data_IF_123387638676
#
_entry.id   IF_123387638676
#
_cell.length_a   1.000
_cell.length_b   1.000
_cell.length_c   1.000
_cell.angle_alpha   90.00
_cell.angle_beta   90.00
_cell.angle_gamma   90.00
#
_symmetry.space_group_name_H-M   'P 1'
#
loop_
_entity.id
_entity.type
_entity.pdbx_description
1 polymer ?
#
# COMPACT_ATOMS: atom_id res chain seq x y z
N UNK A 1 -59.83 62.75 13.24
CA UNK A 1 -60.16 62.26 11.74
C UNK A 1 -59.60 61.19 11.33
N UNK A 2 -60.53 60.10 10.78
CA UNK A 2 -59.46 58.96 10.52
C UNK A 2 -58.58 58.79 9.36
N UNK A 3 -57.64 57.86 9.68
CA UNK A 3 -58.35 56.59 8.07
C UNK A 3 -57.44 55.54 8.28
N UNK A 4 -57.95 54.27 8.54
CA UNK A 4 -57.33 52.62 8.85
C UNK A 4 -56.50 52.81 7.12
N UNK A 5 -55.97 51.74 7.32
CA UNK A 5 -54.94 50.30 6.24
C UNK A 5 -53.73 49.85 7.13
N UNK A 6 -53.65 48.55 6.51
CA UNK A 6 -54.07 47.08 6.08
C UNK A 6 -53.68 46.21 6.69
N UNK A 7 -54.30 45.23 6.90
CA UNK A 7 -53.63 43.15 7.18
C UNK A 7 -52.19 43.19 6.28
N UNK A 8 -51.26 42.48 6.55
CA UNK A 8 -51.13 41.73 6.00
C UNK A 8 -50.21 40.38 6.95
N UNK A 9 -50.64 39.43 6.33
CA UNK A 9 -50.40 38.37 7.29
C UNK A 9 -48.76 38.00 7.50
N UNK A 10 -48.78 37.79 8.64
CA UNK A 10 -47.54 36.53 8.91
C UNK A 10 -47.61 35.41 8.11
N UNK A 11 -47.15 35.21 7.04
CA UNK A 11 -46.78 33.72 6.70
C UNK A 11 -46.16 32.93 8.04
N UNK A 12 -47.00 31.98 8.46
CA UNK A 12 -46.29 30.57 9.10
C UNK A 12 -45.54 30.11 8.38
N UNK A 13 -44.07 29.67 8.41
CA UNK A 13 -43.55 28.64 7.77
C UNK A 13 -44.32 27.20 8.62
N UNK A 14 -44.78 26.25 7.90
CA UNK A 14 -44.96 24.72 8.04
C UNK A 14 -43.55 24.20 7.75
N UNK A 15 -42.98 23.51 8.62
CA UNK A 15 -42.58 22.24 8.22
C UNK A 15 -41.81 21.82 9.16
N UNK A 16 -42.61 20.89 10.42
CA UNK A 16 -41.59 20.75 11.21
C UNK A 16 -40.75 19.76 11.42
N UNK A 17 -40.08 19.20 12.23
CA UNK A 17 -39.05 18.41 12.72
C UNK A 17 -39.46 16.97 12.82
N UNK A 18 -38.70 16.20 11.96
CA UNK A 18 -38.31 14.23 11.90
C UNK A 18 -37.14 14.14 12.33
N UNK A 19 -36.48 14.50 13.73
CA UNK A 19 -35.47 13.59 13.82
C UNK A 19 -35.56 12.08 13.60
N UNK A 20 -35.70 11.32 12.49
CA UNK A 20 -35.83 9.52 12.67
C UNK A 20 -34.35 9.57 12.54
N UNK A 21 -33.90 9.51 13.90
CA UNK A 21 -32.76 8.93 14.48
C UNK A 21 -33.02 7.51 14.31
N UNK A 22 -32.18 6.82 13.21
CA UNK A 22 -31.94 5.21 13.10
C UNK A 22 -31.52 4.56 11.79
N UNK A 23 -30.39 5.32 11.27
CA UNK A 23 -29.40 4.81 10.55
C UNK A 23 -28.86 4.07 11.60
N UNK A 24 -28.69 2.96 12.00
CA UNK A 24 -27.49 1.66 12.82
C UNK A 24 -26.42 2.24 11.50
N UNK A 25 -25.27 2.99 12.35
CA UNK A 25 -24.00 3.07 11.79
C UNK A 25 -23.55 1.56 11.72
N UNK A 26 -24.00 0.72 11.60
CA UNK A 26 -23.14 -0.70 11.13
C UNK A 26 -21.39 -0.01 10.87
N UNK A 27 -21.12 0.18 11.74
CA UNK A 27 -20.02 0.38 11.24
C UNK A 27 -18.89 -0.76 11.26
N UNK A 28 -18.82 -0.47 9.53
CA UNK A 28 -18.07 -1.89 8.27
C UNK A 28 -16.64 -1.70 9.53
N UNK A 29 -16.84 -2.95 10.23
CA UNK A 29 -15.36 -3.11 10.84
C UNK A 29 -14.53 -3.76 10.00
N UNK A 30 -13.79 -2.55 8.90
CA UNK A 30 -12.57 -2.68 8.30
C UNK A 30 -11.14 -3.58 8.95
N UNK A 31 -11.56 -3.77 9.77
CA UNK A 31 -10.80 -4.73 11.16
C UNK A 31 -9.79 -5.69 10.37
N UNK A 32 -9.76 -6.06 9.30
CA UNK A 32 -8.73 -6.59 8.51
C UNK A 32 -8.55 -5.98 6.86
N UNK A 33 -8.21 -4.84 6.69
CA UNK A 33 -7.82 -4.82 5.44
C UNK A 33 -6.70 -5.92 5.36
N UNK A 34 -6.89 -7.25 4.48
CA UNK A 34 -5.13 -7.93 4.03
C UNK A 34 -4.84 -7.54 3.36
N UNK A 35 -5.01 -6.47 2.22
CA UNK A 35 -4.28 -5.69 1.51
C UNK A 35 -3.76 -4.01 1.91
N UNK A 36 -3.95 -3.87 3.08
CA UNK A 36 -3.16 -2.81 3.64
C UNK A 36 -1.61 -2.61 3.10
N UNK A 37 -1.03 -1.39 2.53
CA UNK A 37 0.28 -1.00 2.55
C UNK A 37 1.17 -1.85 3.93
N UNK A 38 0.99 -2.16 4.60
CA UNK A 38 1.79 -2.10 5.56
C UNK A 38 1.63 -3.91 5.68
N UNK A 39 0.61 -4.59 5.77
CA UNK A 39 0.47 -6.38 5.24
C UNK A 39 1.24 -6.61 4.70
N UNK A 40 0.88 -5.89 3.36
CA UNK A 40 1.78 -6.27 2.02
C UNK A 40 3.31 -6.11 2.41
N UNK A 41 3.93 -4.65 2.84
CA UNK A 41 5.07 -4.79 3.12
C UNK A 41 5.62 -5.56 4.17
N UNK A 42 5.38 -5.71 5.03
CA UNK A 42 5.84 -7.19 6.05
C UNK A 42 6.02 -8.57 5.34
N UNK A 43 4.30 -8.94 4.80
CA UNK A 43 5.22 -9.82 3.69
C UNK A 43 6.03 -10.11 2.38
N UNK A 44 6.30 -9.29 1.76
CA UNK A 44 7.49 -9.00 0.89
C UNK A 44 8.60 -9.00 1.82
N UNK A 45 9.20 -8.23 2.85
CA UNK A 45 9.85 -7.97 3.62
C UNK A 45 10.31 -9.61 4.04
N UNK A 46 9.46 -10.28 4.94
CA UNK A 46 9.58 -11.71 5.28
C UNK A 46 10.17 -12.78 3.90
N UNK A 47 9.19 -12.53 3.01
CA UNK A 47 9.53 -13.69 1.89
C UNK A 47 11.25 -13.20 1.42
N UNK A 48 11.57 -11.91 0.96
CA UNK A 48 12.62 -11.60 0.57
C UNK A 48 13.72 -11.77 1.84
N UNK A 49 13.29 -12.12 2.89
CA UNK A 49 14.51 -12.49 3.98
C UNK A 49 14.88 -13.97 3.72
N UNK A 50 13.73 -14.75 3.55
CA UNK A 50 14.05 -15.83 3.23
C UNK A 50 14.66 -16.68 2.50
N UNK A 51 14.50 -15.49 1.13
CA UNK A 51 15.08 -15.78 -0.14
C UNK A 51 16.98 -15.49 -0.18
N UNK A 52 16.76 -14.12 0.77
CA UNK A 52 18.31 -13.56 0.95
C UNK A 52 19.36 -14.82 1.83
N UNK A 53 18.17 -15.47 2.75
CA UNK A 53 19.04 -15.86 3.64
C UNK A 53 19.77 -17.66 3.31
N UNK A 54 18.75 -17.53 2.31
CA UNK A 54 19.07 -19.20 1.18
C UNK A 54 20.52 -18.70 0.54
N UNK A 55 20.32 -17.58 -0.65
CA UNK A 55 21.53 -16.87 -1.22
C UNK A 55 22.64 -16.48 -0.72
N UNK A 56 23.07 -16.10 0.48
CA UNK A 56 23.61 -15.77 1.56
C UNK A 56 24.39 -17.11 1.84
N UNK A 57 23.64 -18.42 1.95
CA UNK A 57 24.18 -19.94 2.38
C UNK A 57 24.68 -20.38 1.28
N UNK A 58 24.30 -20.23 0.58
CA UNK A 58 24.64 -21.09 -1.15
C UNK A 58 26.05 -20.17 -1.81
N UNK A 59 26.28 -18.83 -1.12
CA UNK A 59 27.37 -17.96 -1.90
C UNK A 59 28.61 -18.41 -0.63
N UNK A 60 27.91 -18.62 0.07
CA UNK A 60 29.11 -19.12 1.38
C UNK A 60 29.67 -20.49 1.31
N UNK A 61 29.11 -20.95 0.87
CA UNK A 61 29.06 -22.81 0.37
C UNK A 61 29.91 -22.82 -1.25
N UNK A 62 29.95 -21.76 -2.02
CA UNK A 62 30.05 -21.63 -3.19
C UNK A 62 32.30 -21.49 -3.53
N UNK A 63 32.22 -22.58 -4.29
CA UNK A 63 33.65 -22.44 -4.54
C UNK A 63 34.40 -20.78 -5.15
N UNK A 64 33.73 -20.44 -5.71
CA UNK A 64 34.18 -19.21 -6.76
C UNK A 64 32.66 -18.39 -6.72
N UNK A 65 32.70 -17.12 -6.48
CA UNK A 65 31.97 -16.18 -6.59
C UNK A 65 32.19 -14.84 -7.49
N UNK A 66 31.59 -14.09 -8.11
CA UNK A 66 31.72 -13.06 -8.95
C UNK A 66 30.75 -12.12 -8.35
N UNK A 67 31.47 -10.69 -8.39
CA UNK A 67 30.37 -9.54 -8.78
C UNK A 67 30.69 -8.77 -9.17
N UNK A 68 29.14 -7.93 -9.36
CA UNK A 68 29.20 -7.13 -11.01
C UNK A 68 28.39 -5.64 -9.90
N UNK A 69 28.73 -4.70 -10.42
CA UNK A 69 28.11 -3.67 -9.79
C UNK A 69 28.06 -2.24 -11.31
N UNK A 70 26.36 -2.21 -11.66
CA UNK A 70 26.35 -1.24 -12.63
C UNK A 70 25.59 0.07 -12.11
N UNK A 71 25.88 1.38 -12.85
CA UNK A 71 25.32 2.36 -12.62
C UNK A 71 24.49 2.91 -13.56
N UNK A 72 23.07 3.30 -13.39
CA UNK A 72 21.92 3.60 -14.79
C UNK A 72 21.65 4.82 -14.11
N UNK A 73 22.19 6.00 -14.62
CA UNK A 73 21.96 7.36 -14.58
C UNK A 73 20.83 7.69 -14.66
N UNK A 74 19.68 8.36 -13.98
CA UNK A 74 18.31 8.53 -14.23
C UNK A 74 18.59 9.64 -14.89
N UNK A 75 17.19 10.16 -15.96
CA UNK A 75 16.86 11.49 -16.05
C UNK A 75 16.65 12.23 -15.05
N UNK A 76 16.98 12.43 -13.69
CA UNK A 76 16.84 12.99 -12.70
C UNK A 76 17.96 13.70 -11.93
N UNK A 77 18.75 13.04 -11.99
CA UNK A 77 20.30 13.02 -11.65
C UNK A 77 20.40 12.15 -10.23
N UNK A 78 19.48 11.04 -10.41
CA UNK A 78 19.48 10.45 -9.17
C UNK A 78 20.40 8.96 -10.02
N UNK A 79 21.36 8.10 -9.37
CA UNK A 79 22.35 7.30 -10.14
C UNK A 79 21.48 6.16 -9.20
N UNK A 80 21.40 5.02 -10.47
CA UNK A 80 20.43 4.06 -9.81
C UNK A 80 21.80 2.63 -9.63
N UNK A 81 21.96 2.20 -8.95
CA UNK A 81 23.11 1.07 -8.75
C UNK A 81 22.67 -0.22 -8.81
N UNK A 82 23.01 -1.32 -9.51
CA UNK A 82 22.22 -2.86 -9.49
C UNK A 82 23.57 -3.43 -9.05
N UNK A 83 23.57 -4.66 -8.23
CA UNK A 83 24.60 -5.44 -7.89
C UNK A 83 24.43 -6.90 -8.13
N UNK A 84 25.03 -7.97 -8.84
CA UNK A 84 24.38 -8.88 -9.32
C UNK A 84 25.54 -9.91 -8.85
N UNK A 85 25.49 -10.84 -7.99
CA UNK A 85 26.46 -12.19 -7.52
C UNK A 85 26.25 -13.36 -8.75
N UNK A 86 26.89 -13.64 -8.92
CA UNK A 86 27.13 -15.01 -9.66
C UNK A 86 28.10 -15.68 -9.02
N UNK A 87 27.62 -17.12 -8.58
CA UNK A 87 28.31 -18.39 -8.13
C UNK A 87 27.53 -19.65 -8.79
N UNK A 88 28.15 -20.85 -8.12
CA UNK A 88 27.49 -22.04 -8.81
C UNK A 88 27.26 -22.81 -7.90
N UNK A 89 26.11 -23.37 -7.72
CA UNK A 89 25.68 -24.47 -6.69
C UNK A 89 26.13 -25.95 -6.74
N UNK A 90 25.83 -26.41 -5.58
CA UNK A 90 26.68 -27.82 -5.74
C UNK A 90 25.89 -28.93 -6.87
N UNK A 91 24.83 -28.56 -7.29
CA UNK A 91 23.83 -29.40 -8.18
C UNK A 91 24.20 -28.79 -9.71
N UNK A 92 25.31 -28.09 -9.85
CA UNK A 92 25.53 -27.20 -11.23
C UNK A 92 25.03 -27.71 -12.15
N UNK A 93 23.95 -26.77 -12.83
CA UNK A 93 23.92 -27.58 -14.09
C UNK A 93 22.68 -29.28 -14.37
N UNK A 94 21.69 -28.83 -13.45
CA UNK A 94 20.64 -29.89 -14.32
C UNK A 94 20.07 -29.02 -15.73
N UNK A 95 21.14 -29.52 -16.49
CA UNK A 95 21.08 -29.64 -18.26
C UNK A 95 19.58 -30.04 -18.46
N UNK A 96 18.38 -28.83 -18.49
CA UNK A 96 17.36 -29.05 -19.11
C UNK A 96 17.90 -29.16 -20.66
N UNK A 97 17.73 -30.17 -21.57
CA UNK A 97 18.06 -31.34 -22.65
C UNK A 97 17.01 -32.32 -22.86
#
# INVERSE_FOLDING_TARGET
MQLRNSHHGNLSNPHGNAKDDEQGSFARNSVFSGLSSDIQNDLIKSIAQVIRDEIKSEINFAKFVSVIADETPDISHREQMSVIFRYLTKTGIERDL
#
